data_IF_450407024998
#
_entry.id   IF_450407024998
#
_cell.length_a   1.000
_cell.length_b   1.000
_cell.length_c   1.000
_cell.angle_alpha   90.00
_cell.angle_beta   90.00
_cell.angle_gamma   90.00
#
_symmetry.space_group_name_H-M   'P 1'
#
loop_
_entity.id
_entity.type
_entity.pdbx_description
1 polymer ?
#
# COMPACT_ATOMS: atom_id res chain seq x y z
N UNK A 1 -6.63 -0.19 26.39
CA UNK A 1 -6.32 -1.90 26.82
C UNK A 1 -7.49 -2.41 26.94
N UNK A 2 -7.68 -3.32 25.85
CA UNK A 2 -8.53 -4.48 25.69
C UNK A 2 -8.63 -5.08 27.27
N UNK A 3 -9.24 -6.16 27.63
CA UNK A 3 -9.50 -6.84 28.75
C UNK A 3 -8.71 -8.19 29.01
N UNK A 4 -8.01 -8.41 28.02
CA UNK A 4 -6.50 -8.98 27.84
C UNK A 4 -5.16 -8.51 27.72
N UNK A 5 -5.79 -7.09 28.24
CA UNK A 5 -4.66 -6.08 28.46
C UNK A 5 -3.93 -5.39 27.11
N UNK A 6 -4.09 -5.96 25.81
CA UNK A 6 -3.65 -5.90 24.38
C UNK A 6 -4.07 -3.90 24.64
N UNK A 7 -2.88 -3.53 23.53
CA UNK A 7 -2.95 -2.34 23.41
C UNK A 7 -4.01 -1.91 22.08
N UNK A 8 -4.82 -1.09 22.16
CA UNK A 8 -6.07 -0.67 21.35
C UNK A 8 -5.23 0.45 20.79
N UNK A 9 -5.17 1.38 19.69
CA UNK A 9 -5.56 2.41 18.92
C UNK A 9 -5.80 2.19 17.50
N UNK A 10 -6.09 3.67 17.51
CA UNK A 10 -7.10 3.62 15.81
C UNK A 10 -6.02 5.47 15.32
N UNK A 11 -6.15 5.03 14.53
CA UNK A 11 -5.30 6.62 13.79
C UNK A 11 -6.32 6.96 12.71
N UNK A 12 -6.03 7.97 11.61
CA UNK A 12 -6.32 8.37 10.65
C UNK A 12 -5.07 9.98 10.32
N UNK A 13 -4.64 9.48 9.48
CA UNK A 13 -3.55 10.40 8.98
C UNK A 13 -4.37 11.09 7.29
N UNK A 14 -4.04 12.55 7.28
CA UNK A 14 -4.14 13.64 6.69
C UNK A 14 -2.76 13.80 5.55
N UNK A 15 -3.45 13.59 4.29
CA UNK A 15 -1.57 14.29 3.39
C UNK A 15 -2.66 14.95 2.29
N UNK A 16 -2.63 16.09 2.11
CA UNK A 16 -2.29 17.16 1.08
C UNK A 16 -1.32 17.90 0.41
N UNK A 17 -0.90 18.28 -0.47
CA UNK A 17 0.29 19.46 -1.47
C UNK A 17 -0.36 20.29 -1.14
N UNK A 18 -1.11 21.51 -0.06
CA UNK A 18 -1.85 22.35 -0.04
C UNK A 18 -2.77 22.69 1.23
N UNK A 19 -2.50 23.58 1.96
CA UNK A 19 -3.38 24.02 3.25
C UNK A 19 -4.89 23.88 2.41
N UNK A 20 -5.47 24.51 1.47
CA UNK A 20 -6.57 24.48 1.46
C UNK A 20 -7.22 22.79 0.62
N UNK A 21 -6.46 22.31 1.10
CA UNK A 21 -6.66 20.48 0.98
C UNK A 21 -6.64 19.65 1.69
N UNK A 22 -6.20 20.53 2.91
CA UNK A 22 -6.59 19.73 4.41
C UNK A 22 -7.82 19.71 5.05
N UNK A 23 -8.42 18.70 5.26
CA UNK A 23 -9.75 18.83 6.02
C UNK A 23 -9.87 20.10 6.66
N UNK A 24 -11.27 20.61 6.97
CA UNK A 24 -11.83 21.37 8.30
C UNK A 24 -12.28 20.89 9.18
N UNK A 25 -12.31 22.11 9.84
CA UNK A 25 -13.01 21.44 11.20
C UNK A 25 -13.87 19.90 11.67
N UNK A 26 -14.48 20.23 11.37
CA UNK A 26 -15.84 19.52 10.92
C UNK A 26 -15.69 17.91 10.34
N UNK A 27 -14.87 18.12 9.46
CA UNK A 27 -14.47 16.72 8.73
C UNK A 27 -13.60 15.85 9.76
N UNK A 28 -12.42 16.57 10.32
CA UNK A 28 -11.76 15.81 11.16
C UNK A 28 -12.43 15.68 12.57
N UNK A 29 -13.29 16.74 12.94
CA UNK A 29 -14.21 15.52 13.92
C UNK A 29 -15.04 14.63 13.95
N UNK A 30 -15.86 14.67 12.68
CA UNK A 30 -16.47 13.01 12.13
C UNK A 30 -15.16 12.04 12.30
N UNK A 31 -14.12 12.14 11.67
CA UNK A 31 -13.23 11.01 11.52
C UNK A 31 -13.21 11.01 12.91
N UNK A 32 -12.70 12.01 13.99
CA UNK A 32 -12.41 11.30 15.49
C UNK A 32 -13.72 11.14 16.33
N UNK A 33 -15.24 10.97 15.64
CA UNK A 33 -15.77 10.71 16.28
C UNK A 33 -16.44 8.49 15.98
N UNK A 34 -15.79 8.35 14.51
CA UNK A 34 -15.72 7.39 13.78
C UNK A 34 -14.74 6.85 14.48
N UNK A 35 -13.41 7.08 14.76
CA UNK A 35 -12.05 6.33 15.24
C UNK A 35 -12.49 5.87 16.65
N UNK A 36 -12.94 6.92 17.59
CA UNK A 36 -13.53 6.46 18.59
C UNK A 36 -14.47 5.35 18.64
N UNK A 37 -15.19 5.19 17.62
CA UNK A 37 -16.54 4.30 17.70
C UNK A 37 -16.00 2.95 17.20
N UNK A 38 -15.19 3.04 16.25
CA UNK A 38 -14.47 2.06 15.92
C UNK A 38 -13.36 1.58 17.17
N UNK A 39 -12.50 2.11 17.78
CA UNK A 39 -12.10 1.91 19.21
C UNK A 39 -12.56 0.93 20.46
N UNK A 40 -13.88 1.47 20.31
CA UNK A 40 -14.64 1.37 21.51
C UNK A 40 -15.17 -0.02 20.78
N UNK A 41 -15.74 -0.24 19.63
CA UNK A 41 -16.28 -1.62 19.30
C UNK A 41 -15.20 -2.32 19.13
N UNK A 42 -13.65 -2.23 18.73
CA UNK A 42 -12.86 -3.31 19.10
C UNK A 42 -12.41 -3.57 20.02
N UNK A 43 -12.71 -2.56 21.43
CA UNK A 43 -12.49 -3.09 22.35
C UNK A 43 -13.53 -4.02 23.18
N UNK A 44 -14.58 -3.72 22.31
CA UNK A 44 -15.98 -5.06 23.35
C UNK A 44 -15.59 -6.34 22.22
N UNK A 45 -14.49 -6.12 21.49
CA UNK A 45 -14.82 -7.60 20.58
C UNK A 45 -14.37 -8.85 21.16
N UNK A 46 -14.39 -9.90 20.97
CA UNK A 46 -13.32 -10.85 21.24
C UNK A 46 -12.14 -11.39 21.21
N UNK A 47 -11.64 -12.17 22.12
CA UNK A 47 -10.03 -12.00 21.38
C UNK A 47 -10.32 -13.48 19.96
N UNK A 48 -9.79 -12.64 18.89
CA UNK A 48 -9.86 -13.46 17.74
C UNK A 48 -8.63 -15.13 18.28
N UNK A 49 -9.98 -15.86 17.55
CA UNK A 49 -9.23 -17.55 17.41
C UNK A 49 -8.07 -17.56 16.22
N UNK A 50 -7.02 -18.13 16.37
CA UNK A 50 -6.71 -19.05 15.16
C UNK A 50 -7.53 -19.40 14.02
N UNK A 51 -7.51 -18.84 13.05
CA UNK A 51 -8.59 -19.52 11.82
C UNK A 51 -7.64 -19.40 10.59
N UNK A 52 -8.36 -20.08 9.56
CA UNK A 52 -7.94 -20.70 8.47
C UNK A 52 -8.99 -20.20 7.57
N UNK A 53 -9.09 -19.66 6.78
CA UNK A 53 -10.24 -19.15 5.75
C UNK A 53 -10.06 -17.64 5.29
N UNK A 54 -11.28 -17.42 4.16
CA UNK A 54 -11.19 -16.23 3.64
C UNK A 54 -10.49 -14.86 4.44
N UNK A 55 -10.26 -13.93 4.10
CA UNK A 55 -9.75 -12.57 4.67
C UNK A 55 -10.73 -11.51 3.42
N UNK A 56 -11.36 -10.38 4.87
CA UNK A 56 -11.54 -9.08 3.75
C UNK A 56 -10.38 -8.08 4.55
N UNK A 57 -10.00 -7.79 4.01
CA UNK A 57 -8.69 -6.46 3.96
C UNK A 57 -9.30 -5.38 3.77
N UNK A 58 -9.12 -4.40 4.77
CA UNK A 58 -9.68 -2.86 4.22
C UNK A 58 -8.49 -2.40 3.19
N UNK A 59 -8.80 -0.99 2.16
CA UNK A 59 -8.11 -0.67 1.37
C UNK A 59 -6.92 -0.25 1.83
N UNK A 60 -6.16 0.22 3.07
CA UNK A 60 -5.44 0.51 3.54
C UNK A 60 -4.45 -0.57 3.83
N UNK A 61 -5.15 -1.89 4.92
CA UNK A 61 -4.54 -3.21 4.87
C UNK A 61 -4.04 -3.68 3.72
N UNK A 62 -4.78 -4.02 2.76
CA UNK A 62 -4.45 -4.36 1.46
C UNK A 62 -2.88 -4.12 0.78
N UNK A 63 -3.22 -2.24 0.99
CA UNK A 63 -2.49 -1.75 0.18
C UNK A 63 -0.90 -2.18 1.33
N UNK A 64 -0.70 -2.34 2.20
CA UNK A 64 0.38 -2.47 2.68
C UNK A 64 0.92 -4.11 2.56
N UNK A 65 -0.24 -4.90 2.59
CA UNK A 65 0.01 -6.25 2.23
C UNK A 65 0.83 -6.33 0.97
N UNK A 66 -0.11 -5.53 -0.06
CA UNK A 66 0.35 -5.89 -1.45
C UNK A 66 1.55 -5.58 -1.68
N UNK A 67 1.98 -3.90 -0.67
CA UNK A 67 3.69 -3.78 -0.73
C UNK A 67 4.52 -4.78 -0.04
N UNK A 68 4.61 -5.09 0.95
CA UNK A 68 4.84 -5.85 1.68
C UNK A 68 5.37 -7.33 0.66
N UNK A 69 4.43 -8.23 0.09
CA UNK A 69 4.48 -9.21 0.01
C UNK A 69 4.95 -9.04 -2.04
N UNK A 70 5.00 -8.06 -2.62
CA UNK A 70 5.36 -7.87 -4.17
C UNK A 70 6.29 -6.20 -4.08
N UNK A 71 5.97 -5.38 -3.78
CA UNK A 71 6.34 -4.05 -3.79
C UNK A 71 7.76 -4.07 -3.58
N UNK A 72 8.23 -5.05 -2.63
CA UNK A 72 9.59 -4.80 -2.00
C UNK A 72 10.42 -6.01 -3.38
N UNK A 73 9.50 -7.12 -4.16
CA UNK A 73 9.98 -8.28 -4.69
C UNK A 73 10.27 -8.11 -6.17
N UNK A 74 9.53 -6.56 -6.55
CA UNK A 74 9.82 -5.82 -8.12
C UNK A 74 11.03 -4.72 -8.02
N UNK A 75 11.34 -4.81 -6.68
CA UNK A 75 12.56 -3.88 -7.22
C UNK A 75 13.75 -4.48 -7.50
N UNK A 76 14.20 -4.58 -8.73
CA UNK A 76 15.48 -4.89 -9.63
C UNK A 76 16.68 -5.23 -8.67
N UNK A 77 16.99 -4.28 -7.98
CA UNK A 77 18.46 -4.57 -6.95
C UNK A 77 18.28 -5.83 -6.05
N UNK A 78 17.13 -5.96 -5.35
CA UNK A 78 16.84 -6.82 -4.35
C UNK A 78 17.10 -7.98 -4.97
N UNK A 79 16.51 -8.46 -6.36
CA UNK A 79 16.33 -9.72 -7.12
C UNK A 79 17.95 -9.94 -7.18
N UNK A 80 19.06 -9.23 -7.18
CA UNK A 80 20.35 -9.67 -7.02
C UNK A 80 21.01 -9.92 -5.83
N UNK A 81 20.53 -9.50 -4.92
CA UNK A 81 21.28 -9.16 -3.28
C UNK A 81 20.98 -10.62 -2.72
N UNK A 82 22.06 -11.00 -2.24
CA UNK A 82 21.91 -12.53 -1.92
C UNK A 82 21.39 -12.70 -0.32
N UNK A 83 21.03 -11.24 0.38
CA UNK A 83 20.69 -11.19 1.58
C UNK A 83 19.22 -11.41 1.76
N UNK A 84 18.62 -10.69 0.46
CA UNK A 84 17.36 -10.08 0.07
C UNK A 84 16.24 -11.74 -0.27
N UNK A 85 15.44 -11.30 -0.87
CA UNK A 85 14.12 -12.24 -1.24
C UNK A 85 14.00 -11.94 -2.63
N UNK A 86 14.75 -12.98 -3.55
CA UNK A 86 14.70 -13.26 -4.88
C UNK A 86 13.44 -14.17 -5.54
N UNK A 87 12.22 -13.83 -4.72
CA UNK A 87 11.21 -14.36 -5.63
C UNK A 87 11.06 -14.28 -6.65
N UNK A 88 11.02 -13.30 -7.42
CA UNK A 88 10.56 -13.28 -9.13
C UNK A 88 12.13 -13.34 -9.54
N UNK A 89 13.32 -13.97 -9.50
CA UNK A 89 14.07 -14.05 -10.23
C UNK A 89 13.93 -14.91 -11.46
N UNK A 90 14.18 -14.72 -12.53
CA UNK A 90 14.32 -15.04 -13.87
C UNK A 90 12.54 -15.84 -14.09
N UNK A 91 11.60 -14.85 -13.39
CA UNK A 91 10.34 -14.59 -13.51
C UNK A 91 9.39 -14.01 -14.41
N UNK A 92 10.32 -13.32 -15.31
CA UNK A 92 10.01 -12.02 -16.75
C UNK A 92 9.37 -13.18 -17.55
N UNK A 93 8.11 -12.77 -17.90
CA UNK A 93 6.79 -13.35 -19.09
C UNK A 93 6.06 -14.64 -18.28
N UNK A 94 6.35 -14.11 -16.97
CA UNK A 94 5.69 -16.10 -15.99
C UNK A 94 4.31 -15.20 -15.08
N UNK A 95 3.43 -15.90 -14.61
CA UNK A 95 2.34 -15.50 -14.18
C UNK A 95 2.97 -15.36 -12.42
N UNK A 96 3.21 -14.32 -11.63
CA UNK A 96 2.96 -14.04 -10.98
C UNK A 96 2.00 -13.43 -9.98
N UNK A 97 0.79 -13.27 -10.36
CA UNK A 97 -0.77 -12.94 -9.98
C UNK A 97 -1.47 -13.44 -10.33
N UNK A 98 -2.70 -13.34 -10.00
CA UNK A 98 -4.09 -13.66 -10.82
C UNK A 98 -4.19 -12.73 -11.92
N UNK A 99 -4.89 -13.64 -12.43
CA UNK A 99 -4.45 -13.04 -14.58
C UNK A 99 -5.69 -11.85 -14.19
N UNK A 100 -6.78 -11.32 -13.12
CA UNK A 100 -7.53 -9.99 -13.14
C UNK A 100 -6.50 -9.14 -12.88
N UNK A 101 -5.18 -9.27 -12.50
CA UNK A 101 -4.53 -8.02 -11.45
C UNK A 101 -3.30 -7.98 -12.70
N UNK A 102 -3.32 -6.37 -12.53
CA UNK A 102 -2.24 -5.88 -13.93
C UNK A 102 -1.90 -4.54 -12.63
N UNK A 103 -0.14 -4.50 -12.57
CA UNK A 103 0.48 -3.47 -11.71
C UNK A 103 1.12 -2.71 -12.71
N UNK A 104 1.18 -1.40 -12.50
CA UNK A 104 2.12 -0.18 -13.09
C UNK A 104 2.40 0.72 -11.77
N UNK A 105 3.86 1.44 -12.47
CA UNK A 105 4.87 2.43 -11.46
C UNK A 105 4.18 3.53 -12.67
N UNK A 106 3.58 4.51 -11.94
CA UNK A 106 3.46 5.54 -13.18
C UNK A 106 3.67 7.29 -11.89
N UNK A 107 5.11 7.03 -11.55
CA UNK A 107 5.28 8.58 -11.07
C UNK A 107 5.17 9.67 -11.41
N UNK A 108 4.41 10.09 -12.83
CA UNK A 108 4.11 11.32 -13.51
C UNK A 108 2.72 11.17 -12.97
N UNK A 109 1.55 10.40 -12.77
CA UNK A 109 0.92 11.27 -12.26
C UNK A 109 0.56 11.52 -10.62
N UNK A 110 0.00 12.82 -10.46
CA UNK A 110 -0.06 13.82 -9.41
C UNK A 110 -1.24 13.65 -8.58
N UNK A 111 -2.43 13.21 -9.23
CA UNK A 111 -3.59 12.45 -8.24
C UNK A 111 -4.38 11.50 -8.95
N UNK A 112 -5.30 10.51 -7.80
CA UNK A 112 -6.09 9.30 -8.79
C UNK A 112 -7.44 10.16 -7.65
N UNK A 113 -8.33 11.06 -9.03
CA UNK A 113 -9.38 11.44 -8.26
C UNK A 113 -8.93 12.80 -7.76
N UNK A 114 -9.53 12.70 -6.85
CA UNK A 114 -9.73 14.36 -6.10
C UNK A 114 -8.70 14.42 -5.18
N UNK A 115 -7.92 12.91 -4.88
CA UNK A 115 -6.36 12.72 -3.80
C UNK A 115 -5.29 13.02 -4.47
N UNK A 116 -4.45 13.74 -3.82
CA UNK A 116 -2.64 14.10 -4.38
C UNK A 116 -2.30 12.54 -4.06
N UNK A 117 -1.21 12.41 -5.25
CA UNK A 117 -0.49 11.23 -4.60
C UNK A 117 1.13 12.01 -4.13
N UNK A 118 1.72 11.23 -2.95
CA UNK A 118 2.79 11.11 -2.66
C UNK A 118 3.76 11.12 -3.76
N UNK A 119 3.82 9.87 -4.33
CA UNK A 119 4.60 9.00 -5.10
C UNK A 119 5.46 9.86 -6.56
N UNK A 120 4.77 11.33 -6.76
CA UNK A 120 4.88 12.16 -8.00
C UNK A 120 6.42 12.67 -7.85
N UNK A 121 7.51 12.40 -9.10
CA UNK A 121 8.64 13.07 -8.82
C UNK A 121 8.69 13.54 -11.03
N UNK A 122 9.38 14.17 -11.32
CA UNK A 122 10.07 14.03 -13.03
C UNK A 122 10.97 13.59 -13.21
N UNK A 123 12.44 13.38 -12.18
CA UNK A 123 13.54 12.88 -12.13
C UNK A 123 13.32 12.18 -10.57
N UNK A 124 14.46 10.75 -10.93
CA UNK A 124 15.15 10.27 -10.02
C UNK A 124 16.02 10.74 -9.66
N UNK A 125 16.40 10.26 -8.02
CA UNK A 125 17.57 10.82 -7.49
C UNK A 125 19.06 10.91 -8.13
N UNK A 126 18.73 9.49 -9.06
CA UNK A 126 20.36 9.37 -10.36
C UNK A 126 19.99 10.34 -11.35
N UNK A 127 18.59 11.37 -11.52
CA UNK A 127 18.63 12.31 -12.52
C UNK A 127 17.89 11.49 -13.81
N UNK A 128 17.27 10.51 -13.59
CA UNK A 128 17.02 9.59 -14.86
C UNK A 128 15.13 10.41 -15.22
N UNK A 129 15.04 10.87 -16.22
CA UNK A 129 13.35 10.72 -16.28
C UNK A 129 12.67 9.96 -16.22
N UNK A 130 11.42 10.55 -15.22
CA UNK A 130 10.64 9.60 -14.97
C UNK A 130 9.96 9.03 -16.15
N UNK A 131 9.12 7.64 -15.60
CA UNK A 131 8.17 7.07 -16.99
C UNK A 131 7.13 5.72 -16.18
N UNK A 132 6.44 5.92 -17.04
CA UNK A 132 5.50 4.80 -16.59
C UNK A 132 6.11 3.57 -17.20
N UNK A 133 5.58 2.14 -16.14
CA UNK A 133 6.45 1.22 -15.92
C UNK A 133 5.24 0.42 -15.96
N UNK A 134 5.11 -0.92 -16.93
CA UNK A 134 4.44 -1.99 -16.52
C UNK A 134 5.05 -3.21 -16.03
N UNK A 135 4.11 -3.41 -14.71
CA UNK A 135 5.13 -4.29 -14.05
C UNK A 135 4.65 -5.54 -14.53
N UNK A 136 3.58 -5.71 -14.13
CA UNK A 136 2.57 -6.76 -14.27
C UNK A 136 1.51 -6.65 -14.77
N UNK A 137 1.53 -7.19 -16.44
CA UNK A 137 0.18 -7.18 -16.71
C UNK A 137 -0.46 -8.97 -17.25
N UNK A 138 -2.03 -8.72 -16.27
CA UNK A 138 -2.52 -9.75 -16.45
C UNK A 138 -2.45 -11.27 -16.19
N UNK A 139 -1.60 -10.62 -14.70
CA UNK A 139 -0.90 -11.38 -13.62
C UNK A 139 0.69 -11.84 -14.31
N UNK A 140 1.02 -11.40 -15.43
CA UNK A 140 2.20 -11.58 -15.94
C UNK A 140 3.28 -10.50 -15.61
N UNK A 141 4.40 -11.01 -15.30
CA UNK A 141 5.57 -9.80 -14.85
C UNK A 141 6.19 -9.71 -16.43
N UNK A 142 6.26 -8.24 -16.26
CA UNK A 142 6.89 -7.78 -17.84
C UNK A 142 7.83 -7.24 -17.08
N UNK A 143 8.30 -6.38 -16.34
CA UNK A 143 9.58 -5.43 -15.85
C UNK A 143 9.75 -5.37 -14.25
N UNK A 144 10.92 -5.58 -14.12
CA UNK A 144 11.26 -4.75 -12.15
C UNK A 144 11.49 -3.24 -12.72
N UNK A 145 11.47 -2.45 -11.47
CA UNK A 145 11.84 -1.22 -11.22
C UNK A 145 12.96 -1.34 -11.18
N UNK A 146 13.99 -0.21 -11.91
CA UNK A 146 15.55 -0.39 -12.08
C UNK A 146 15.72 0.89 -11.39
N UNK A 147 17.09 1.29 -11.15
CA UNK A 147 17.41 2.44 -10.91
C UNK A 147 18.52 2.48 -11.98
#
# INVERSE_FOLDING_TARGET
>A
KAEDGMDLYKYESFDARSMEKMPDEEEVHQKIKLLTKELLALRASPVAEPFTGPAILSGRAAGVFFHEIFGHRIEGHRQKDEEEGQTFTKKINQPVLPDFISVYDDPLQKSFGDKDLSGHYLYDDEGVKAQRVTVVENGILKNFLMS
#
